data_IF_542489221281
#
_entry.id   IF_542489221281
#
_cell.length_a   1.000
_cell.length_b   1.000
_cell.length_c   1.000
_cell.angle_alpha   90.00
_cell.angle_beta   90.00
_cell.angle_gamma   90.00
#
_symmetry.space_group_name_H-M   'P 1'
#
loop_
_entity.id
_entity.type
_entity.pdbx_description
1 polymer ?
#
# COMPACT_ATOMS: atom_id res chain seq x y z
N UNK A 1 3.05 -35.30 17.28
CA UNK A 1 3.75 -34.82 16.02
C UNK A 1 3.09 -33.59 15.94
N UNK A 2 3.18 -32.51 15.39
CA UNK A 2 2.68 -31.21 15.11
C UNK A 2 2.12 -31.50 13.54
N UNK A 3 1.42 -31.21 12.99
CA UNK A 3 0.85 -31.53 11.79
C UNK A 3 1.12 -30.11 10.61
N UNK A 4 1.84 -29.92 9.44
CA UNK A 4 2.46 -28.92 8.37
C UNK A 4 1.21 -28.00 8.88
N UNK A 5 0.05 -27.60 8.85
CA UNK A 5 -0.62 -27.09 9.20
C UNK A 5 -1.04 -26.04 10.30
N UNK A 6 -0.60 -26.65 11.75
CA UNK A 6 -0.42 -25.80 12.84
C UNK A 6 1.14 -25.36 12.82
N UNK A 7 2.16 -25.72 12.07
CA UNK A 7 3.72 -24.94 11.44
C UNK A 7 3.46 -23.82 10.75
N UNK A 8 2.31 -23.77 9.37
CA UNK A 8 2.27 -22.92 8.80
C UNK A 8 1.44 -21.78 10.06
N UNK A 9 0.32 -21.80 10.52
CA UNK A 9 -0.53 -20.93 11.38
C UNK A 9 0.65 -20.19 12.17
N UNK A 10 1.69 -21.11 12.95
CA UNK A 10 2.66 -20.44 13.92
C UNK A 10 3.42 -19.68 13.24
N UNK A 11 3.92 -19.90 12.10
CA UNK A 11 4.80 -19.21 11.25
C UNK A 11 3.91 -17.78 10.72
N UNK A 12 2.68 -17.95 10.28
CA UNK A 12 2.10 -16.61 10.12
C UNK A 12 1.67 -15.65 10.96
N UNK A 13 1.28 -16.47 12.37
CA UNK A 13 0.86 -15.20 13.65
C UNK A 13 2.76 -14.90 13.69
N UNK A 14 3.77 -15.06 14.23
CA UNK A 14 4.73 -14.73 13.92
C UNK A 14 5.21 -13.81 13.29
N UNK A 15 4.63 -13.90 11.80
CA UNK A 15 5.77 -12.71 10.80
C UNK A 15 4.46 -11.81 10.96
N UNK A 16 2.76 -12.15 11.38
CA UNK A 16 2.07 -10.89 11.89
C UNK A 16 2.33 -9.86 13.06
N UNK A 17 3.06 -10.70 13.71
CA UNK A 17 3.55 -10.34 15.08
C UNK A 17 4.64 -9.00 14.43
N UNK A 18 5.66 -9.82 13.48
CA UNK A 18 7.10 -9.07 13.21
C UNK A 18 6.47 -7.47 12.24
N UNK A 19 4.78 -7.92 11.31
CA UNK A 19 5.05 -6.76 10.42
C UNK A 19 3.60 -5.69 11.33
N UNK A 20 2.95 -6.14 12.41
CA UNK A 20 2.38 -4.91 13.76
C UNK A 20 2.66 -3.42 13.54
N UNK A 21 4.23 -3.57 13.34
CA UNK A 21 5.08 -2.37 13.44
C UNK A 21 5.31 -1.82 12.15
N UNK A 22 4.81 -0.78 11.03
CA UNK A 22 4.86 -0.51 10.19
C UNK A 22 6.25 0.19 10.29
N UNK A 23 7.78 -0.52 9.88
CA UNK A 23 8.98 0.40 9.94
C UNK A 23 9.06 0.93 8.61
N UNK A 24 9.00 1.80 8.22
CA UNK A 24 8.49 2.74 7.75
C UNK A 24 10.42 4.04 7.90
N UNK A 25 11.23 3.74 6.77
CA UNK A 25 12.01 5.10 6.74
C UNK A 25 11.47 6.59 6.57
N UNK A 26 11.66 7.44 6.31
CA UNK A 26 11.18 9.09 5.77
C UNK A 26 10.92 9.17 4.80
N UNK A 27 11.67 8.47 3.72
CA UNK A 27 10.88 8.89 2.61
C UNK A 27 10.25 7.68 2.05
N UNK A 28 9.73 6.75 2.48
CA UNK A 28 8.82 5.74 2.25
C UNK A 28 7.10 6.31 3.34
N UNK A 29 7.58 7.27 4.44
CA UNK A 29 6.61 7.97 5.40
C UNK A 29 6.14 8.84 4.46
N UNK A 30 6.57 9.99 3.38
CA UNK A 30 6.44 10.82 2.49
C UNK A 30 5.40 10.32 1.78
N UNK A 31 6.00 9.28 1.08
CA UNK A 31 5.21 8.74 0.05
C UNK A 31 3.51 8.17 0.24
N UNK A 32 4.02 7.08 1.64
CA UNK A 32 2.39 7.49 2.26
C UNK A 32 1.87 7.93 2.83
N UNK A 33 2.44 8.82 2.91
CA UNK A 33 1.31 9.80 3.61
C UNK A 33 0.29 11.05 2.23
N UNK A 34 1.29 11.12 1.80
CA UNK A 34 1.16 11.66 0.79
C UNK A 34 -0.53 10.98 -0.05
N UNK A 35 -0.46 9.76 -0.21
CA UNK A 35 -1.77 9.01 -0.90
C UNK A 35 -3.01 9.62 -0.30
N UNK A 36 -2.73 8.89 1.13
CA UNK A 36 -4.51 9.16 1.79
C UNK A 36 -4.62 10.65 1.88
N UNK A 37 -4.32 11.90 1.73
CA UNK A 37 -4.10 13.09 1.77
C UNK A 37 -4.97 13.29 -0.33
N UNK A 38 -3.94 12.90 -1.25
CA UNK A 38 -4.18 13.05 -2.37
C UNK A 38 -5.36 12.27 -2.86
N UNK A 39 -5.83 11.32 -2.64
CA UNK A 39 -7.87 10.59 -2.53
C UNK A 39 -8.08 11.40 -1.86
N UNK A 40 -7.82 11.47 -0.73
CA UNK A 40 -9.04 12.04 0.48
C UNK A 40 -9.84 13.38 -0.53
N UNK A 41 -9.42 13.93 -1.31
CA UNK A 41 -9.35 15.23 -1.79
C UNK A 41 -10.45 15.00 -3.25
N UNK A 42 -10.88 13.72 -3.51
CA UNK A 42 -11.79 13.77 -4.83
C UNK A 42 -13.20 12.94 -4.15
N UNK A 43 -12.77 11.68 -3.10
CA UNK A 43 -14.08 10.82 -2.83
C UNK A 43 -14.27 11.15 -1.39
N UNK A 44 -15.41 11.10 -1.12
CA UNK A 44 -15.99 11.30 0.53
C UNK A 44 -15.56 10.60 1.20
N UNK A 45 -14.62 10.02 1.80
CA UNK A 45 -13.76 8.96 2.30
C UNK A 45 -12.59 10.11 3.64
N UNK A 46 -13.03 10.29 4.66
CA UNK A 46 -11.94 10.73 5.10
C UNK A 46 -10.29 10.41 5.29
N UNK A 47 -9.43 10.75 5.23
CA UNK A 47 -8.08 10.96 5.10
C UNK A 47 -7.39 9.25 5.96
N UNK A 48 -8.41 9.45 7.15
CA UNK A 48 -7.61 8.46 8.15
C UNK A 48 -8.39 6.98 7.90
N UNK A 49 -9.24 7.29 6.80
CA UNK A 49 -10.08 5.46 6.39
C UNK A 49 -9.05 5.18 5.39
N UNK A 50 -8.74 5.63 4.82
CA UNK A 50 -8.06 5.65 3.36
C UNK A 50 -6.76 5.07 3.97
N UNK A 51 -5.86 5.94 5.06
CA UNK A 51 -4.88 5.48 5.75
C UNK A 51 -4.87 3.88 6.14
N UNK A 52 -6.01 3.90 6.84
CA UNK A 52 -6.08 2.56 7.52
C UNK A 52 -6.02 1.25 6.43
N UNK A 53 -7.13 1.06 5.37
CA UNK A 53 -7.19 0.85 4.27
C UNK A 53 -5.65 0.82 3.74
N UNK A 54 -4.56 1.36 3.82
CA UNK A 54 -3.62 1.94 2.75
C UNK A 54 -2.20 0.45 3.64
N UNK A 55 -2.53 0.96 4.64
CA UNK A 55 -1.70 0.32 5.88
C UNK A 55 -1.86 -0.99 5.40
N UNK A 56 -3.15 -1.81 5.71
CA UNK A 56 -3.70 -2.82 5.55
C UNK A 56 -3.17 -3.47 4.22
N UNK A 57 -3.35 -2.82 3.41
CA UNK A 57 -3.01 -3.55 1.82
C UNK A 57 -1.25 -3.33 2.04
N UNK A 58 -0.63 -2.90 2.59
CA UNK A 58 1.02 -2.88 2.98
C UNK A 58 1.27 -4.26 3.88
N UNK A 59 0.59 -4.15 4.94
CA UNK A 59 0.73 -6.00 5.61
C UNK A 59 0.08 -6.71 4.89
N UNK A 60 -0.51 -6.98 4.16
CA UNK A 60 -0.94 -8.21 3.08
C UNK A 60 -0.22 -8.28 2.08
N UNK A 61 0.61 -7.18 2.05
CA UNK A 61 1.96 -7.93 0.94
C UNK A 61 2.95 -8.09 1.63
N UNK A 62 3.05 -7.73 2.76
CA UNK A 62 4.36 -8.05 3.19
C UNK A 62 4.24 -9.59 3.55
N UNK A 63 2.78 -9.78 4.55
CA UNK A 63 2.97 -11.46 4.60
C UNK A 63 2.96 -12.10 3.53
N UNK A 64 2.14 -11.47 2.19
CA UNK A 64 2.31 -12.35 0.73
C UNK A 64 3.62 -12.74 0.23
N UNK A 65 4.59 -11.76 0.59
CA UNK A 65 5.84 -11.70 -0.14
C UNK A 65 6.78 -12.00 0.93
N UNK A 66 6.56 -12.51 2.02
CA UNK A 66 7.62 -12.14 3.13
C UNK A 66 8.60 -11.43 2.80
N UNK A 67 8.51 -10.29 2.88
CA UNK A 67 9.42 -9.15 2.75
C UNK A 67 9.27 -8.05 3.47
N UNK A 68 9.74 -7.04 3.85
CA UNK A 68 9.94 -5.38 4.51
C UNK A 68 9.63 -4.55 3.32
N UNK A 69 8.77 -3.98 3.47
CA UNK A 69 8.62 -2.53 3.19
C UNK A 69 10.14 -1.72 2.67
N UNK A 70 11.01 -1.47 4.17
CA UNK A 70 11.96 -1.13 4.09
C UNK A 70 13.26 -1.74 2.99
N UNK A 71 12.90 -2.96 2.50
CA UNK A 71 13.55 -3.74 1.31
C UNK A 71 13.42 -3.42 0.44
N UNK A 72 12.65 -2.64 -0.49
CA UNK A 72 12.14 -1.92 -1.77
C UNK A 72 13.58 -1.09 -1.84
N UNK A 73 14.01 -0.65 -0.87
CA UNK A 73 15.48 0.56 -0.80
C UNK A 73 16.68 0.05 -1.97
N UNK A 74 16.54 -1.19 -1.82
CA UNK A 74 17.81 -2.21 -2.18
C UNK A 74 17.32 -2.90 -4.02
N UNK A 75 16.11 -2.43 -4.31
CA UNK A 75 15.48 -3.41 -5.67
C UNK A 75 15.85 -1.66 -6.62
N UNK A 76 15.52 -2.43 -7.90
CA UNK A 76 15.36 -1.29 -8.89
C UNK A 76 14.25 -0.74 -8.69
N UNK A 77 14.28 0.69 -9.25
CA UNK A 77 12.97 1.75 -8.85
C UNK A 77 12.26 1.47 -9.69
N UNK A 78 11.53 0.62 -11.27
CA UNK A 78 10.86 0.57 -11.62
C UNK A 78 9.98 -1.17 -11.00
N UNK A 79 10.67 -2.06 -10.11
CA UNK A 79 10.10 -2.62 -9.32
C UNK A 79 9.24 -2.24 -8.21
N UNK A 80 10.32 -1.45 -7.56
CA UNK A 80 9.72 -0.70 -6.83
C UNK A 80 8.11 -0.21 -6.88
N UNK A 81 8.00 0.61 -8.05
CA UNK A 81 6.78 1.49 -8.71
C UNK A 81 5.63 0.07 -8.53
N UNK A 82 5.97 -1.14 -9.17
CA UNK A 82 5.46 -2.27 -9.32
C UNK A 82 4.84 -2.66 -8.34
N UNK A 83 5.45 -2.61 -7.37
CA UNK A 83 4.95 -3.11 -5.95
C UNK A 83 3.84 -2.61 -5.36
N UNK A 84 4.23 -1.06 -5.51
CA UNK A 84 3.42 0.48 -4.78
C UNK A 84 2.37 -0.33 -5.61
N UNK A 85 1.81 0.11 -7.40
CA UNK A 85 0.48 -0.76 -8.00
C UNK A 85 0.00 -1.72 -7.34
N UNK A 86 0.51 -2.47 -6.58
CA UNK A 86 -0.07 -3.92 -5.92
C UNK A 86 -0.82 -3.61 -5.12
N UNK A 87 0.17 -2.81 -3.89
CA UNK A 87 -0.32 -2.15 -2.73
C UNK A 87 -1.43 -1.21 -3.08
N UNK A 88 -1.49 -0.19 -4.03
CA UNK A 88 -2.61 0.75 -4.43
C UNK A 88 -3.72 -0.43 -5.00
N UNK A 89 -3.59 -0.79 -5.56
CA UNK A 89 -4.69 -2.07 -6.34
C UNK A 89 -5.54 -2.58 -5.04
N UNK A 90 -4.56 -3.51 -4.20
CA UNK A 90 -5.67 -4.03 -2.93
C UNK A 90 -5.99 -2.49 -2.53
N UNK A 91 -5.75 -1.41 -1.87
CA UNK A 91 -6.54 -0.45 -1.18
C UNK A 91 -7.45 0.24 -2.06
N UNK A 92 -7.67 0.28 -3.58
CA UNK A 92 -8.43 0.71 -4.52
C UNK A 92 -10.03 -0.45 -4.17
N UNK A 93 -9.51 -1.75 -4.02
CA UNK A 93 -10.50 -2.89 -4.06
C UNK A 93 -11.22 -2.51 -2.59
N UNK A 94 -10.67 -2.72 -1.67
CA UNK A 94 -11.23 -2.19 -0.66
C UNK A 94 -12.31 -0.73 -0.17
N UNK A 95 -11.36 0.26 -0.73
CA UNK A 95 -11.69 1.60 -0.71
C UNK A 95 -13.49 1.57 -2.19
N UNK A 96 -13.78 0.65 -2.70
CA UNK A 96 -14.75 0.77 -3.52
C UNK A 96 -15.85 0.35 -3.02
N UNK A 97 -15.48 -0.55 -1.98
CA UNK A 97 -16.67 -1.31 -1.05
C UNK A 97 -17.51 0.10 -0.48
N UNK A 98 -16.60 0.58 -0.25
CA UNK A 98 -17.37 2.05 0.90
C UNK A 98 -18.08 2.65 -0.41
N UNK A 99 -17.52 3.14 -1.53
CA UNK A 99 -18.28 3.89 -2.44
C UNK A 99 -19.73 3.35 -3.40
N UNK A 100 -20.60 4.23 -3.32
CA UNK A 100 -22.00 3.60 -3.12
C UNK A 100 -22.51 4.06 -4.79
N UNK A 101 -21.46 5.41 -5.09
CA UNK A 101 -22.02 5.79 -6.50
C UNK A 101 -20.85 5.62 -7.52
N UNK A 102 -21.18 5.19 -8.68
CA UNK A 102 -20.28 5.05 -9.89
C UNK A 102 -19.63 6.46 -10.05
N UNK A 103 -19.73 7.18 -9.64
CA UNK A 103 -18.80 8.83 -10.02
C UNK A 103 -18.11 8.77 -8.64
N UNK A 104 -18.04 8.36 -7.73
CA UNK A 104 -17.32 8.32 -6.55
C UNK A 104 -16.48 7.27 -6.98
N UNK A 105 -16.28 6.20 -7.71
CA UNK A 105 -15.50 5.13 -8.40
C UNK A 105 -14.52 5.83 -9.08
N UNK A 106 -15.13 6.56 -10.49
CA UNK A 106 -14.16 7.00 -11.26
C UNK A 106 -13.49 8.47 -10.45
N UNK A 107 -13.89 8.86 -9.67
CA UNK A 107 -13.10 9.84 -8.92
C UNK A 107 -11.93 9.17 -8.33
N UNK A 108 -12.12 8.15 -7.83
CA UNK A 108 -10.99 7.27 -6.87
C UNK A 108 -10.30 6.68 -8.12
N UNK A 109 -10.58 6.28 -9.08
CA UNK A 109 -9.76 5.53 -10.40
C UNK A 109 -9.00 6.85 -11.04
N UNK A 110 -8.79 8.20 -11.19
CA UNK A 110 -8.61 9.58 -11.69
C UNK A 110 -7.61 9.99 -10.68
N UNK A 111 -7.84 10.06 -9.05
CA UNK A 111 -6.94 10.13 -8.01
C UNK A 111 -5.74 9.51 -7.96
N UNK A 112 -6.15 8.18 -8.19
CA UNK A 112 -4.98 7.07 -8.34
C UNK A 112 -4.01 6.85 -9.52
N UNK A 113 -4.27 7.46 -10.61
CA UNK A 113 -3.70 7.87 -11.85
C UNK A 113 -2.58 8.86 -11.49
N UNK A 114 -3.41 9.92 -10.25
CA UNK A 114 -2.69 10.97 -10.85
C UNK A 114 -1.92 10.77 -10.03
N UNK A 115 -1.94 10.35 -8.78
CA UNK A 115 -0.99 9.63 -7.70
C UNK A 115 0.12 8.84 -8.66
N UNK A 116 -0.12 7.88 -9.49
CA UNK A 116 0.61 7.26 -9.61
C UNK A 116 1.73 7.80 -11.07
N UNK A 117 1.01 8.94 -11.72
CA UNK A 117 1.60 9.33 -12.39
C UNK A 117 2.64 10.61 -11.47
N UNK A 118 2.57 11.10 -10.69
CA UNK A 118 3.33 12.09 -9.96
C UNK A 118 4.37 11.26 -9.17
N UNK A 119 4.12 9.86 -8.47
CA UNK A 119 5.47 8.89 -7.95
C UNK A 119 6.24 8.43 -8.96
N UNK A 120 5.79 8.21 -10.35
CA UNK A 120 6.67 8.15 -11.31
C UNK A 120 7.67 9.23 -11.36
N UNK A 121 6.92 10.32 -12.08
CA UNK A 121 7.71 11.41 -12.29
C UNK A 121 8.52 11.85 -11.29
N UNK A 122 8.47 11.72 -10.20
CA UNK A 122 9.60 12.07 -8.84
C UNK A 122 10.76 11.13 -9.00
N UNK A 123 10.20 9.80 -9.06
CA UNK A 123 11.23 8.33 -9.00
C UNK A 123 12.13 8.89 -9.67
N UNK A 124 11.65 9.21 -11.01
CA UNK A 124 12.76 9.60 -12.37
C UNK A 124 13.64 10.59 -11.94
N UNK A 125 13.18 11.24 -11.00
CA UNK A 125 14.02 12.76 -10.72
C UNK A 125 15.03 12.49 -9.69
N UNK A 126 15.48 11.67 -8.83
CA UNK A 126 15.88 11.48 -8.04
C UNK A 126 17.25 10.81 -8.49
N UNK A 127 17.12 10.59 -9.77
CA UNK A 127 18.97 10.03 -10.23
C UNK A 127 19.17 10.58 -11.12
N UNK A 128 19.11 12.17 -11.71
CA UNK A 128 19.83 12.62 -11.85
C UNK A 128 20.63 14.28 -11.30
#
# INVERSE_FOLDING_TARGET
MMSEQSFEEENLNQVEEEFKNIYQDEFQMRLIRIFPESIAQYIPVNELTIMEFFNKSIRVWQIDQNKKLSDLRIIPIEEQFSILKTIISHTKSELIKFLVKAEQITKLEFAINEYLYFYKRNLDLEYI
#
